data_IF_361620406641
#
_entry.id   IF_361620406641
#
_cell.length_a   1.000
_cell.length_b   1.000
_cell.length_c   1.000
_cell.angle_alpha   90.00
_cell.angle_beta   90.00
_cell.angle_gamma   90.00
#
_symmetry.space_group_name_H-M   'P 1'
#
loop_
_entity.id
_entity.type
_entity.pdbx_description
1 polymer ?
#
# COMPACT_ATOMS: atom_id res chain seq x y z
N UNK A 1 48.46 -1.49 -10.76
CA UNK A 1 47.12 -2.16 -11.45
C UNK A 1 46.02 -2.57 -10.21
N UNK A 2 45.48 -2.13 -10.15
CA UNK A 2 44.51 -2.10 -8.49
C UNK A 2 43.37 -3.49 -8.64
N UNK A 3 43.87 -4.58 -7.98
CA UNK A 3 42.26 -5.19 -7.71
C UNK A 3 41.51 -4.55 -6.57
N UNK A 4 40.84 -4.89 -6.28
CA UNK A 4 39.85 -4.81 -5.37
C UNK A 4 38.81 -6.01 -5.41
N UNK A 5 39.81 -6.57 -4.05
CA UNK A 5 38.41 -7.84 -3.45
C UNK A 5 37.68 -7.09 -2.70
N UNK A 6 36.87 -7.48 -2.54
CA UNK A 6 35.72 -7.31 -1.43
C UNK A 6 35.06 -8.70 -0.98
N UNK A 7 35.60 -8.72 -0.19
CA UNK A 7 34.72 -9.74 1.24
C UNK A 7 33.84 -9.06 1.56
N UNK A 8 32.85 -9.59 1.68
CA UNK A 8 31.54 -9.53 2.67
C UNK A 8 31.22 -11.22 2.95
N UNK A 9 31.39 -11.04 4.41
CA UNK A 9 31.13 -11.85 5.67
C UNK A 9 30.00 -11.72 5.96
N UNK A 10 29.15 -12.72 5.79
CA UNK A 10 27.65 -13.05 6.43
C UNK A 10 27.63 -11.97 7.69
N UNK A 11 26.42 -11.57 7.62
CA UNK A 11 25.31 -11.75 8.80
C UNK A 11 23.64 -12.45 8.35
N UNK A 12 23.93 -13.55 8.83
CA UNK A 12 23.34 -13.46 10.17
C UNK A 12 21.68 -13.91 10.39
N UNK A 13 21.67 -15.43 10.78
CA UNK A 13 20.67 -16.22 10.37
C UNK A 13 19.06 -15.41 10.95
N UNK A 14 17.79 -14.99 9.91
CA UNK A 14 16.77 -14.91 10.55
C UNK A 14 16.38 -16.67 9.95
N UNK A 15 15.71 -17.44 10.59
CA UNK A 15 15.25 -18.31 10.53
C UNK A 15 13.99 -18.12 11.18
N UNK A 16 12.89 -17.47 10.55
CA UNK A 16 11.88 -17.30 10.85
C UNK A 16 10.38 -16.42 9.99
N UNK A 17 10.75 -15.68 8.87
CA UNK A 17 10.27 -15.02 7.83
C UNK A 17 9.36 -15.92 6.95
N UNK A 18 9.95 -17.00 6.50
CA UNK A 18 9.26 -17.62 5.39
C UNK A 18 7.80 -18.38 5.63
N UNK A 19 7.35 -18.80 6.89
CA UNK A 19 5.69 -19.53 6.76
C UNK A 19 4.93 -18.51 6.88
N UNK A 20 4.91 -17.12 6.61
CA UNK A 20 3.94 -16.12 6.74
C UNK A 20 3.58 -15.98 5.79
N UNK A 21 4.78 -15.72 4.25
CA UNK A 21 4.55 -15.85 2.98
C UNK A 21 3.48 -16.95 2.52
N UNK A 22 3.50 -18.10 2.73
CA UNK A 22 2.78 -19.34 2.60
C UNK A 22 1.30 -19.33 2.97
N UNK A 23 0.99 -18.09 4.15
CA UNK A 23 -0.41 -18.55 4.96
C UNK A 23 -0.94 -17.64 4.03
N UNK A 24 -0.81 -16.41 3.31
CA UNK A 24 -1.69 -15.42 2.49
C UNK A 24 -1.94 -15.93 1.02
N UNK A 25 -1.70 -16.77 1.11
CA UNK A 25 -1.65 -17.62 -0.41
C UNK A 25 -2.65 -19.02 -0.51
N UNK A 26 -2.55 -19.69 0.30
CA UNK A 26 -3.27 -21.05 0.19
C UNK A 26 -5.08 -20.55 1.18
N UNK A 27 -4.76 -19.40 1.60
CA UNK A 27 -6.38 -18.71 1.73
C UNK A 27 -7.27 -18.29 0.26
N UNK A 28 -6.30 -18.67 -0.77
CA UNK A 28 -7.23 -17.99 -1.58
C UNK A 28 -7.94 -18.52 -2.60
N UNK A 29 -8.39 -20.12 -1.75
CA UNK A 29 -9.28 -20.65 -2.31
C UNK A 29 -10.98 -21.10 -1.70
N UNK A 30 -11.11 -20.24 -0.84
CA UNK A 30 -12.45 -19.71 0.02
C UNK A 30 -13.15 -19.03 -0.30
N UNK A 31 -13.81 -18.84 -0.92
CA UNK A 31 -15.05 -18.25 -1.31
C UNK A 31 -15.41 -17.21 -0.17
N UNK A 32 -15.54 -16.13 -1.72
CA UNK A 32 -16.08 -14.43 -0.80
C UNK A 32 -15.80 -13.43 -0.18
N UNK A 33 -14.96 -12.15 -0.87
CA UNK A 33 -14.55 -10.87 -0.61
C UNK A 33 -13.51 -11.43 -0.75
N UNK A 34 -13.22 -10.04 -2.14
CA UNK A 34 -12.24 -9.81 -2.76
C UNK A 34 -11.58 -8.69 -1.88
N UNK A 35 -10.64 -8.45 -1.11
CA UNK A 35 -10.26 -7.17 -0.45
C UNK A 35 -9.84 -5.91 -1.12
N UNK A 36 -9.41 -6.05 -2.53
CA UNK A 36 -9.13 -5.42 -3.44
C UNK A 36 -10.23 -5.61 -5.18
N UNK A 37 -10.63 -4.41 -5.30
CA UNK A 37 -11.21 -4.72 -6.78
C UNK A 37 -10.35 -5.01 -7.36
N UNK A 38 -10.72 -5.30 -9.36
CA UNK A 38 -9.82 -4.91 -10.26
C UNK A 38 -9.83 -3.83 -10.19
N UNK A 39 -7.90 -3.21 -11.02
CA UNK A 39 -7.45 -2.54 -11.46
C UNK A 39 -8.31 -1.35 -12.68
N UNK A 40 -8.94 -2.40 -13.32
CA UNK A 40 -9.73 -1.76 -14.23
C UNK A 40 -11.17 -1.54 -14.07
N UNK A 41 -11.37 -1.96 -12.67
CA UNK A 41 -12.64 -1.38 -11.79
C UNK A 41 -12.52 -0.13 -11.14
N UNK A 42 -11.42 0.29 -10.66
CA UNK A 42 -10.85 1.32 -10.18
C UNK A 42 -11.03 2.98 -10.87
N UNK A 43 -10.85 2.53 -12.23
CA UNK A 43 -10.86 3.28 -13.41
C UNK A 43 -12.49 3.79 -13.37
N UNK A 44 -14.03 3.23 -12.87
CA UNK A 44 -14.84 3.31 -13.02
C UNK A 44 -15.99 3.98 -12.16
N UNK A 45 -15.46 4.68 -11.47
CA UNK A 45 -15.87 5.88 -10.64
C UNK A 45 -16.89 6.57 -11.38
N UNK A 46 -18.29 7.05 -11.29
CA UNK A 46 -18.89 8.14 -12.27
C UNK A 46 -18.56 9.56 -11.73
N UNK A 47 -18.52 10.25 -13.27
CA UNK A 47 -18.34 11.56 -13.47
C UNK A 47 -19.05 12.46 -12.09
N UNK A 48 -17.82 13.18 -11.57
CA UNK A 48 -18.14 14.56 -11.23
C UNK A 48 -17.95 15.47 -11.96
N UNK A 49 -18.91 16.50 -12.76
CA UNK A 49 -18.36 17.53 -14.05
C UNK A 49 -17.41 18.28 -13.75
N UNK A 50 -16.34 18.07 -14.37
CA UNK A 50 -15.10 19.35 -13.83
C UNK A 50 -13.73 18.84 -14.57
N UNK A 51 -13.80 17.21 -14.09
CA UNK A 51 -12.07 16.87 -14.82
C UNK A 51 -11.94 16.29 -16.30
N UNK A 52 -11.16 16.43 -16.68
CA UNK A 52 -10.77 16.09 -17.81
C UNK A 52 -11.02 14.44 -17.54
N UNK A 53 -11.62 14.09 -18.45
CA UNK A 53 -12.67 12.84 -19.19
C UNK A 53 -11.22 11.97 -19.77
N UNK A 54 -11.04 10.91 -19.00
CA UNK A 54 -9.82 9.73 -19.28
C UNK A 54 -10.79 8.91 -19.68
N UNK A 55 -10.91 8.80 -21.04
CA UNK A 55 -12.00 7.60 -21.85
C UNK A 55 -12.03 6.03 -21.09
N UNK A 56 -13.13 5.57 -21.07
CA UNK A 56 -13.26 4.66 -20.13
C UNK A 56 -13.54 3.44 -20.82
N UNK A 57 -12.96 3.19 -21.86
CA UNK A 57 -12.62 1.67 -22.83
C UNK A 57 -10.76 1.78 -22.76
N UNK A 58 -10.34 1.26 -22.74
CA UNK A 58 -8.81 1.25 -22.59
C UNK A 58 -8.54 1.46 -24.49
N UNK A 59 -9.30 0.80 -25.48
CA UNK A 59 -9.44 0.68 -26.75
C UNK A 59 -9.66 2.56 -26.94
N UNK A 60 -10.72 3.29 -26.48
CA UNK A 60 -10.64 4.53 -26.31
C UNK A 60 -9.24 5.81 -26.11
N UNK A 61 -8.71 5.03 -25.28
CA UNK A 61 -6.94 5.78 -24.96
C UNK A 61 -6.37 5.43 -26.22
N UNK A 62 -6.60 4.64 -26.96
CA UNK A 62 -5.87 4.57 -28.27
C UNK A 62 -5.73 5.85 -29.23
N UNK A 63 -5.41 6.99 -28.71
CA UNK A 63 -5.85 8.17 -29.41
C UNK A 63 -4.68 9.29 -29.35
N UNK A 64 -4.10 10.08 -30.11
CA UNK A 64 -3.37 10.85 -30.24
C UNK A 64 -2.62 11.56 -29.53
N UNK A 65 -2.65 11.64 -27.78
CA UNK A 65 -1.22 12.33 -27.21
C UNK A 65 -0.28 10.86 -26.48
N UNK A 66 0.51 11.16 -26.26
CA UNK A 66 1.43 9.93 -25.57
C UNK A 66 1.34 9.35 -24.17
N UNK A 67 0.42 10.84 -23.68
CA UNK A 67 -0.17 10.02 -22.23
C UNK A 67 -0.83 9.15 -22.26
N UNK A 68 -1.93 9.33 -22.88
CA UNK A 68 -2.85 8.49 -23.09
C UNK A 68 -2.19 6.60 -23.62
N UNK A 69 -1.77 7.17 -24.36
CA UNK A 69 -1.18 5.78 -25.10
C UNK A 69 -0.23 5.60 -24.08
N UNK A 70 0.72 5.81 -23.12
CA UNK A 70 1.03 5.09 -22.06
C UNK A 70 0.26 4.57 -21.10
N UNK A 71 -0.97 5.17 -20.87
CA UNK A 71 -1.74 4.79 -19.77
C UNK A 71 -2.40 3.58 -20.73
N UNK A 72 -2.90 3.72 -21.62
CA UNK A 72 -3.50 2.50 -22.57
C UNK A 72 -2.19 1.37 -22.36
N UNK A 73 -1.12 1.50 -22.60
CA UNK A 73 -0.45 0.44 -22.15
C UNK A 73 0.26 -0.01 -20.89
N UNK A 74 0.13 0.57 -20.03
CA UNK A 74 0.48 0.24 -18.64
C UNK A 74 -1.05 -0.51 -18.49
N UNK A 75 -2.28 -0.25 -18.94
CA UNK A 75 -3.21 -1.05 -18.44
C UNK A 75 -3.28 -2.54 -19.39
N UNK A 76 -2.63 -1.98 -20.25
CA UNK A 76 -2.34 -3.85 -21.38
C UNK A 76 -1.54 -3.97 -20.45
N UNK A 77 -0.53 -3.87 -20.29
CA UNK A 77 0.77 -4.88 -19.23
C UNK A 77 -0.01 -5.13 -17.93
N UNK A 78 -0.58 -4.51 -17.17
CA UNK A 78 -1.00 -4.87 -15.76
C UNK A 78 -1.79 -6.10 -16.07
N UNK A 79 -2.97 -5.81 -17.27
CA UNK A 79 -3.90 -7.39 -17.78
C UNK A 79 -2.40 -8.51 -18.33
N UNK A 80 -1.52 -8.40 -18.25
CA UNK A 80 -0.61 -9.06 -19.09
C UNK A 80 0.28 -9.52 -17.81
N UNK A 81 0.01 -8.94 -16.73
CA UNK A 81 1.11 -9.55 -15.43
C UNK A 81 2.33 -8.75 -15.20
N UNK A 82 2.66 -7.80 -16.30
CA UNK A 82 4.11 -7.37 -16.91
C UNK A 82 3.90 -5.85 -15.00
N UNK A 83 3.58 -5.78 -14.22
CA UNK A 83 3.32 -5.45 -13.15
C UNK A 83 4.61 -4.20 -12.84
N UNK A 84 5.58 -4.70 -13.25
CA UNK A 84 6.68 -3.57 -12.98
C UNK A 84 6.79 -2.84 -14.54
N UNK A 85 6.82 -3.18 -15.30
CA UNK A 85 6.98 -2.78 -16.55
C UNK A 85 5.32 -1.27 -16.55
N UNK A 86 4.45 -1.78 -16.36
CA UNK A 86 3.42 -0.97 -16.07
C UNK A 86 3.43 0.13 -15.00
N UNK A 87 3.77 -0.09 -14.26
CA UNK A 87 4.33 0.82 -12.65
C UNK A 87 5.09 2.13 -13.38
N UNK A 88 6.65 1.37 -14.27
CA UNK A 88 7.59 2.27 -15.24
C UNK A 88 6.36 3.72 -15.66
N UNK A 89 5.27 3.39 -16.69
CA UNK A 89 4.95 3.98 -17.22
C UNK A 89 3.84 4.72 -16.09
N UNK A 90 3.35 4.23 -15.79
CA UNK A 90 2.56 5.22 -14.42
C UNK A 90 3.56 5.69 -13.78
N UNK A 91 4.62 5.50 -13.33
CA UNK A 91 5.38 6.60 -12.63
C UNK A 91 6.25 7.64 -13.63
N UNK A 92 6.05 7.55 -14.82
CA UNK A 92 6.66 8.65 -15.98
C UNK A 92 5.48 9.63 -15.64
N UNK A 93 4.56 9.47 -16.33
CA UNK A 93 3.18 9.54 -16.38
C UNK A 93 2.84 10.56 -15.10
N UNK A 94 3.02 10.14 -13.55
CA UNK A 94 2.75 11.16 -12.32
C UNK A 94 4.19 11.73 -12.02
N UNK A 95 5.14 11.63 -12.92
CA UNK A 95 6.41 12.70 -12.60
C UNK A 95 6.01 14.23 -13.49
N UNK A 96 5.07 14.43 -14.34
CA UNK A 96 4.71 15.46 -15.07
C UNK A 96 3.59 16.29 -14.05
N UNK A 97 2.94 15.48 -13.37
CA UNK A 97 1.43 15.31 -12.52
C UNK A 97 2.04 16.67 -11.07
N UNK A 98 1.23 17.78 -11.16
CA UNK A 98 1.27 18.08 -9.64
C UNK A 98 0.92 17.01 -8.51
N UNK A 99 1.92 17.07 -7.27
CA UNK A 99 1.87 16.48 -6.51
C UNK A 99 0.45 16.52 -5.82
N UNK A 100 -0.49 17.52 -5.34
CA UNK A 100 -1.55 17.41 -4.76
C UNK A 100 -2.85 17.72 -5.91
N UNK A 101 -2.56 17.12 -7.06
CA UNK A 101 -3.77 16.84 -8.31
C UNK A 101 -4.34 15.46 -8.16
N UNK A 102 -5.62 16.01 -8.26
CA UNK A 102 -6.33 14.31 -8.52
C UNK A 102 -5.38 13.17 -9.42
N UNK A 103 -4.89 13.86 -10.15
CA UNK A 103 -3.90 12.81 -11.52
C UNK A 103 -2.90 12.17 -10.81
N UNK A 104 -2.34 12.85 -9.66
CA UNK A 104 -1.42 12.47 -8.76
C UNK A 104 -1.32 11.08 -8.37
N UNK A 105 -3.08 11.40 -7.35
CA UNK A 105 -3.89 10.76 -6.35
C UNK A 105 -3.76 9.56 -7.10
N UNK A 106 -4.38 9.51 -8.03
CA UNK A 106 -5.08 8.55 -9.21
C UNK A 106 -3.63 7.55 -9.92
N UNK A 107 -2.45 8.18 -9.92
CA UNK A 107 -1.20 7.29 -10.20
C UNK A 107 -0.65 6.57 -9.53
N UNK A 108 -0.90 6.93 -7.92
CA UNK A 108 -0.22 6.61 -6.58
C UNK A 108 -0.45 5.55 -6.34
N UNK A 109 -2.50 5.91 -6.42
CA UNK A 109 -3.09 4.55 -5.98
C UNK A 109 -2.93 3.03 -7.10
N UNK A 110 -2.83 3.40 -8.29
CA UNK A 110 -2.42 2.67 -9.57
C UNK A 110 -1.41 1.76 -9.10
N UNK A 111 0.03 2.57 -9.04
CA UNK A 111 0.83 2.24 -9.02
C UNK A 111 1.10 1.03 -7.34
N UNK A 112 0.57 1.58 -6.24
CA UNK A 112 0.20 1.22 -4.98
C UNK A 112 -0.61 -0.64 -5.39
N UNK A 113 -1.71 -0.73 -6.28
CA UNK A 113 -2.66 -1.92 -6.32
C UNK A 113 -1.66 -2.52 -7.55
N UNK A 114 -0.70 -1.58 -8.04
CA UNK A 114 -0.30 -2.48 -9.23
C UNK A 114 1.09 -3.47 -8.38
N UNK A 115 1.55 -3.14 -7.48
CA UNK A 115 2.24 -3.22 -6.77
C UNK A 115 2.57 -4.65 -5.53
N UNK A 116 0.72 -4.33 -5.41
CA UNK A 116 0.22 -5.37 -4.22
C UNK A 116 0.10 -6.62 -5.47
N UNK A 117 -0.38 -6.52 -6.60
CA UNK A 117 -0.81 -7.70 -7.11
C UNK A 117 0.68 -8.96 -7.42
N UNK A 118 1.61 -7.61 -7.71
CA UNK A 118 3.00 -8.21 -7.97
C UNK A 118 3.93 -9.09 -7.11
N UNK A 119 3.16 -8.69 -5.54
CA UNK A 119 3.78 -9.37 -4.32
C UNK A 119 5.13 -8.07 -4.28
N UNK A 120 4.89 -6.86 -4.99
CA UNK A 120 6.26 -6.08 -4.58
C UNK A 120 5.39 -4.98 -2.64
N UNK A 121 5.56 -5.81 -1.53
CA UNK A 121 5.15 -4.64 -0.72
C UNK A 121 6.22 -3.18 -0.33
N UNK A 122 7.35 -3.68 -1.18
CA UNK A 122 8.04 -2.46 -0.89
C UNK A 122 7.70 -1.09 -1.82
N UNK A 123 7.16 -1.42 -2.92
CA UNK A 123 7.16 -0.69 -3.78
C UNK A 123 5.49 -0.10 -3.27
N UNK A 124 4.83 -1.19 -2.69
CA UNK A 124 3.25 -0.61 -2.44
C UNK A 124 3.40 0.24 -1.25
N UNK A 125 4.70 -0.17 -0.32
CA UNK A 125 4.51 1.45 0.86
C UNK A 125 5.10 2.41 0.60
N UNK A 126 5.93 1.86 -0.65
CA UNK A 126 6.59 3.89 -1.11
C UNK A 126 5.57 4.58 -2.31
N UNK A 127 4.34 3.58 -2.73
CA UNK A 127 3.30 4.40 -3.48
C UNK A 127 2.17 4.62 -2.63
N UNK A 128 1.78 4.13 -1.69
CA UNK A 128 0.58 4.32 -0.84
C UNK A 128 1.44 5.39 0.28
N UNK A 129 2.61 5.61 0.39
CA UNK A 129 3.04 6.81 1.46
C UNK A 129 2.62 7.98 0.40
N UNK A 130 3.56 8.34 -0.85
CA UNK A 130 2.96 9.10 -1.23
C UNK A 130 1.48 9.40 -1.87
N UNK A 131 0.86 8.38 -1.63
CA UNK A 131 -0.79 8.90 -2.16
C UNK A 131 -1.44 9.50 -0.66
N UNK A 132 -1.22 9.18 0.72
CA UNK A 132 -1.43 9.58 1.89
C UNK A 132 -0.48 10.69 1.99
N UNK A 133 0.08 10.96 2.06
CA UNK A 133 1.33 12.21 1.76
C UNK A 133 0.60 13.25 1.33
N UNK A 134 0.29 13.28 -0.18
CA UNK A 134 -0.63 13.71 -1.41
C UNK A 134 -1.85 14.02 -0.98
N UNK A 135 -2.55 13.41 -0.30
CA UNK A 135 -3.80 13.83 0.45
C UNK A 135 -3.98 14.79 1.49
N UNK A 136 -2.86 14.85 2.21
CA UNK A 136 -2.27 15.65 3.87
C UNK A 136 -2.65 14.47 4.68
N UNK A 137 -3.24 13.12 4.58
CA UNK A 137 -3.29 12.01 5.86
C UNK A 137 -4.37 12.74 6.29
N UNK A 138 -5.18 13.24 5.90
CA UNK A 138 -6.93 12.88 6.07
C UNK A 138 -7.49 12.31 7.19
N UNK A 139 -8.02 12.70 8.35
CA UNK A 139 -9.23 12.02 8.68
C UNK A 139 -9.74 10.64 7.77
N UNK A 140 -10.96 11.26 7.21
CA UNK A 140 -11.56 10.50 6.15
C UNK A 140 -10.97 10.66 4.99
N UNK A 141 -10.72 9.29 3.93
CA UNK A 141 -9.96 9.09 3.20
C UNK A 141 -11.17 9.28 1.93
N UNK A 142 -11.07 9.98 0.95
CA UNK A 142 -11.93 9.49 -0.26
C UNK A 142 -12.24 8.36 -0.73
N UNK A 143 -13.26 7.86 -1.00
CA UNK A 143 -13.52 6.49 -1.57
C UNK A 143 -12.85 5.68 -1.96
N UNK A 144 -12.32 6.43 -3.50
CA UNK A 144 -11.08 5.90 -4.42
C UNK A 144 -9.88 5.40 -3.63
N UNK A 145 -9.91 5.75 -2.53
CA UNK A 145 -8.29 5.88 -1.97
C UNK A 145 -8.49 5.20 -0.42
N UNK A 146 -9.49 5.01 -0.21
CA UNK A 146 -10.22 4.15 0.97
C UNK A 146 -8.99 2.76 1.68
N UNK A 147 -9.01 1.75 0.52
CA UNK A 147 -8.63 0.81 1.08
C UNK A 147 -6.81 0.77 1.26
N UNK A 148 -6.40 1.39 -0.20
CA UNK A 148 -4.82 1.75 -0.09
C UNK A 148 -4.20 2.21 1.12
N UNK A 149 -4.58 3.53 1.26
CA UNK A 149 -4.44 4.06 2.78
C UNK A 149 -4.49 3.19 4.03
N UNK A 150 -5.73 2.99 3.95
CA UNK A 150 -5.89 1.79 5.24
C UNK A 150 -4.85 0.67 5.87
N UNK A 151 -4.96 -0.06 4.51
CA UNK A 151 -3.67 -1.01 4.30
C UNK A 151 -2.47 -0.27 4.83
N UNK A 152 -2.22 0.26 4.55
CA UNK A 152 -0.66 1.54 4.13
C UNK A 152 -0.20 1.56 5.70
N UNK A 153 -1.83 2.37 6.14
CA UNK A 153 -1.62 2.83 7.93
C UNK A 153 -1.76 1.37 8.70
N UNK A 154 -2.18 0.63 8.15
CA UNK A 154 -2.55 -0.65 9.12
C UNK A 154 -1.05 -0.99 8.96
N UNK A 155 0.19 -1.28 8.28
CA UNK A 155 0.82 -2.04 7.93
C UNK A 155 2.25 -0.99 8.71
N UNK A 156 1.52 0.00 8.52
CA UNK A 156 2.59 1.14 9.51
C UNK A 156 2.06 1.79 11.13
N UNK A 157 1.75 1.55 11.51
CA UNK A 157 0.83 1.71 13.00
C UNK A 157 0.29 2.73 12.68
N UNK A 158 0.02 3.52 11.90
CA UNK A 158 -1.09 5.06 11.82
C UNK A 158 -2.01 4.67 11.91
N UNK A 159 -2.93 6.08 12.58
CA UNK A 159 -4.37 5.97 12.85
C UNK A 159 -4.93 5.61 11.15
N UNK A 160 -6.13 5.06 11.94
CA UNK A 160 -6.73 4.64 10.79
C UNK A 160 -7.83 5.39 10.12
N UNK A 161 -8.26 5.58 8.78
CA UNK A 161 -9.05 6.59 8.30
C UNK A 161 -10.81 6.04 8.66
N UNK A 162 -11.31 7.08 9.29
CA UNK A 162 -12.85 6.73 9.78
C UNK A 162 -13.53 5.78 9.39
N UNK A 163 -14.06 6.09 7.98
CA UNK A 163 -14.50 5.24 6.98
C UNK A 163 -13.69 4.12 6.68
N UNK A 164 -12.22 3.21 6.98
CA UNK A 164 -11.69 1.94 6.83
C UNK A 164 -12.63 1.08 7.02
N UNK A 165 -12.74 -0.03 6.52
CA UNK A 165 -13.96 -1.20 6.99
C UNK A 165 -13.26 -1.62 8.24
N UNK A 166 -13.62 -2.56 9.27
CA UNK A 166 -13.47 -3.42 10.26
C UNK A 166 -12.25 -3.84 9.89
N UNK A 167 -12.61 -4.99 9.04
CA UNK A 167 -11.64 -5.92 8.48
C UNK A 167 -9.88 -5.44 8.41
N UNK A 168 -9.42 -3.83 8.07
CA UNK A 168 -8.03 -3.47 8.45
C UNK A 168 -7.55 -3.10 9.70
N UNK A 169 -8.80 -3.15 10.85
CA UNK A 169 -8.63 -3.00 11.86
C UNK A 169 -8.09 -4.33 12.46
N UNK A 170 -9.08 -5.64 12.07
CA UNK A 170 -8.34 -6.55 12.26
C UNK A 170 -7.86 -7.73 11.71
N UNK A 171 -7.17 -7.25 10.47
CA UNK A 171 -5.81 -7.16 9.96
C UNK A 171 -4.40 -6.99 10.59
N UNK A 172 -4.62 -5.66 10.70
CA UNK A 172 -3.08 -5.00 11.49
C UNK A 172 -3.16 -5.81 12.98
N UNK A 173 -4.63 -6.62 13.30
CA UNK A 173 -3.95 -6.92 15.04
C UNK A 173 -4.03 -8.47 14.67
N UNK A 174 -4.21 -9.18 14.00
CA UNK A 174 -4.12 -10.47 13.17
C UNK A 174 -2.63 -10.59 12.81
N UNK A 175 -1.69 -9.69 12.14
CA UNK A 175 -0.35 -9.78 11.57
C UNK A 175 0.46 -9.11 11.77
N UNK A 176 -0.12 -7.51 13.19
CA UNK A 176 0.80 -6.80 12.99
C UNK A 176 0.65 -6.47 14.69
N UNK A 177 -0.12 -6.87 15.29
CA UNK A 177 -0.11 -6.72 16.61
C UNK A 177 1.42 -7.20 17.22
N UNK A 178 2.21 -5.70 18.00
CA UNK A 178 2.77 -6.08 19.04
C UNK A 178 2.80 -6.96 20.37
N UNK A 179 2.80 -7.94 20.36
CA UNK A 179 2.69 -8.80 21.61
C UNK A 179 3.32 -8.22 22.75
N UNK A 180 2.60 -6.78 23.66
CA UNK A 180 2.25 -5.89 24.31
C UNK A 180 3.49 -7.12 25.44
N UNK A 181 4.34 -6.64 25.55
CA UNK A 181 5.57 -6.79 26.56
C UNK A 181 5.16 -6.83 27.71
N UNK A 182 4.81 -7.87 28.84
CA UNK A 182 4.07 -8.01 29.91
C UNK A 182 4.06 -6.63 30.84
N UNK A 183 3.37 -6.09 31.07
CA UNK A 183 3.59 -4.89 31.71
C UNK A 183 4.81 -4.88 33.24
N UNK A 184 5.03 -4.25 33.40
CA UNK A 184 6.02 -4.13 34.51
C UNK A 184 5.06 -4.72 36.42
N UNK A 185 4.88 -5.82 36.23
CA UNK A 185 4.06 -5.97 37.61
C UNK A 185 4.62 -5.30 38.70
N UNK A 186 3.35 -4.98 39.30
CA UNK A 186 2.94 -4.22 40.49
C UNK A 186 3.86 -3.91 40.70
N UNK A 187 4.68 -2.95 41.44
CA UNK A 187 5.84 -2.82 42.74
C UNK A 187 4.96 -2.87 43.37
N UNK A 188 5.77 -3.94 44.33
CA UNK A 188 4.78 -4.25 45.87
C UNK A 188 5.15 -3.34 46.73
N UNK A 189 3.64 -2.75 47.12
CA UNK A 189 3.92 -1.79 48.29
C UNK A 189 4.96 -2.10 49.30
N UNK A 190 5.92 -1.32 49.88
CA UNK A 190 6.85 -1.25 50.53
C UNK A 190 5.82 -0.60 51.84
N UNK A 191 5.17 -1.52 52.81
CA UNK A 191 4.98 -0.73 53.67
C UNK A 191 6.18 -0.03 54.90
N UNK A 192 6.13 0.90 54.86
CA UNK A 192 6.82 1.63 55.81
C UNK A 192 6.32 1.58 57.20
N UNK A 193 6.63 0.69 57.66
CA UNK A 193 6.58 1.01 59.58
C UNK A 193 7.31 2.08 60.24
N UNK A 194 6.37 2.70 60.71
CA UNK A 194 6.96 3.86 61.51
C UNK A 194 7.42 2.95 62.71
N UNK A 195 8.86 2.86 63.02
CA UNK A 195 9.46 3.21 64.47
C UNK A 195 9.73 4.03 65.06
N UNK A 196 8.67 4.56 65.72
CA UNK A 196 8.59 5.22 67.03
C UNK A 196 9.78 5.37 67.81
N UNK A 197 10.70 6.24 68.27
CA UNK A 197 11.52 6.27 69.78
C UNK A 197 11.97 7.89 69.57
#
# INVERSE_FOLDING_TARGET
MKHYVCHLHAFGSIPRLAPVLAAMFLAGCASGGNLFPDIGDWIQEPVREGSVILARDPATLAGESEVEAALYDAVELSEKKRFAEARHLLADIRSIQKPDSEGYQALSGAMALTALREGDLAAFRRAARQLDDSLGRPVRVDVAHVEVVSLYRAMTFQTMPVNASDDFRVFREKYFSEKSAPSPESSPEMSVERAGL
#
